data_IF_036360615952
#
_entry.id   IF_036360615952
#
_cell.length_a   1.000
_cell.length_b   1.000
_cell.length_c   1.000
_cell.angle_alpha   90.00
_cell.angle_beta   90.00
_cell.angle_gamma   90.00
#
_symmetry.space_group_name_H-M   'P 1'
#
loop_
_entity.id
_entity.type
_entity.pdbx_description
1 polymer ?
#
# COMPACT_ATOMS: atom_id res chain seq x y z
N UNK A 1 -9.00 34.29 4.72
CA UNK A 1 -9.76 33.22 5.66
C UNK A 1 -10.00 31.82 4.63
N UNK A 2 -10.53 31.72 3.50
CA UNK A 2 -10.86 30.76 2.97
C UNK A 2 -10.00 30.27 2.58
N UNK A 3 -8.83 30.72 1.74
CA UNK A 3 -7.82 30.02 1.13
C UNK A 3 -7.09 29.08 2.00
N UNK A 4 -6.29 29.72 3.30
CA UNK A 4 -5.69 29.19 4.38
C UNK A 4 -6.17 27.78 4.71
N UNK A 5 -7.78 28.32 5.02
CA UNK A 5 -8.53 26.82 5.06
C UNK A 5 -8.20 25.71 4.37
N UNK A 6 -7.84 25.74 2.95
CA UNK A 6 -8.13 25.18 1.82
C UNK A 6 -6.68 24.56 1.99
N UNK A 7 -5.76 25.67 2.23
CA UNK A 7 -4.33 24.82 1.88
C UNK A 7 -3.93 24.03 3.01
N UNK A 8 -4.67 24.31 4.64
CA UNK A 8 -4.02 23.66 5.64
C UNK A 8 -4.96 22.14 5.56
N UNK A 9 -6.63 22.30 5.25
CA UNK A 9 -6.92 20.78 4.72
C UNK A 9 -6.35 19.66 3.91
N UNK A 10 -5.85 20.31 2.55
CA UNK A 10 -5.19 19.77 1.40
C UNK A 10 -3.71 19.17 1.73
N UNK A 11 -2.99 20.21 2.35
CA UNK A 11 -2.36 19.60 3.35
C UNK A 11 -2.12 18.18 4.44
N UNK A 12 -3.16 18.61 4.98
CA UNK A 12 -3.09 17.66 6.47
C UNK A 12 -3.79 16.25 5.47
N UNK A 13 -4.62 16.52 4.43
CA UNK A 13 -4.69 15.13 3.52
C UNK A 13 -3.85 14.32 2.95
N UNK A 14 -2.97 15.29 2.46
CA UNK A 14 -1.79 14.65 1.53
C UNK A 14 -1.17 13.97 2.72
N UNK A 15 -0.56 14.55 3.94
CA UNK A 15 0.08 13.85 5.02
C UNK A 15 -0.62 12.55 4.90
N UNK A 16 -1.59 12.52 5.74
CA UNK A 16 -2.67 11.12 5.70
C UNK A 16 -2.40 10.77 4.85
N UNK A 17 -2.60 10.67 3.34
CA UNK A 17 -2.62 9.57 2.05
C UNK A 17 -1.26 9.25 2.21
N UNK A 18 -0.16 10.34 2.13
CA UNK A 18 1.38 9.88 2.17
C UNK A 18 1.52 8.91 2.98
N UNK A 19 1.07 9.47 4.64
CA UNK A 19 1.67 8.22 5.33
C UNK A 19 1.06 6.65 5.29
N UNK A 20 -0.06 6.50 4.79
CA UNK A 20 -0.72 5.52 4.55
C UNK A 20 -0.30 4.64 3.45
N UNK A 21 0.19 5.32 2.38
CA UNK A 21 1.09 4.45 1.17
C UNK A 21 2.32 4.17 1.84
N UNK A 22 3.32 4.59 2.61
CA UNK A 22 4.56 4.25 3.02
C UNK A 22 4.52 3.12 4.53
N UNK A 23 3.22 3.74 5.17
CA UNK A 23 2.97 2.35 6.22
C UNK A 23 3.07 1.14 5.60
N UNK A 24 1.63 1.10 4.72
CA UNK A 24 1.28 -0.21 3.79
C UNK A 24 2.99 -0.78 3.03
N UNK A 25 3.55 -0.06 1.99
CA UNK A 25 4.82 -0.48 1.46
C UNK A 25 5.68 -0.98 2.47
N UNK A 26 5.81 -0.32 3.74
CA UNK A 26 6.79 -0.80 4.73
C UNK A 26 6.21 -1.87 5.54
N UNK A 27 5.17 -2.30 6.04
CA UNK A 27 3.98 -3.31 6.27
C UNK A 27 4.09 -4.33 5.71
N UNK A 28 4.21 -4.23 4.76
CA UNK A 28 4.54 -5.34 3.31
C UNK A 28 5.79 -6.18 3.04
N UNK A 29 6.71 -5.28 4.02
CA UNK A 29 8.00 -5.31 3.29
C UNK A 29 8.64 -5.89 2.34
N UNK A 30 7.49 -4.41 1.36
CA UNK A 30 8.42 -4.72 -0.18
C UNK A 30 9.27 -4.16 -0.26
N UNK A 31 9.76 -3.22 0.66
CA UNK A 31 11.25 -2.36 0.07
C UNK A 31 12.40 -3.49 0.63
N UNK A 32 12.25 -4.16 1.82
CA UNK A 32 13.51 -5.19 2.04
C UNK A 32 13.39 -6.19 1.76
N UNK A 33 11.90 -6.51 0.95
CA UNK A 33 11.94 -7.71 -0.26
C UNK A 33 13.03 -7.07 -1.48
N UNK A 34 12.54 -6.05 -1.74
CA UNK A 34 13.64 -5.61 -3.44
C UNK A 34 15.11 -5.22 -3.13
N UNK A 35 15.37 -5.46 -1.72
CA UNK A 35 16.70 -4.96 -1.19
C UNK A 35 17.27 -6.86 -0.90
N UNK A 36 16.42 -7.75 -0.88
CA UNK A 36 16.87 -8.82 -0.69
C UNK A 36 17.39 -9.56 -2.18
N UNK A 37 16.33 -9.19 -2.87
CA UNK A 37 16.37 -10.35 -4.08
C UNK A 37 17.47 -9.59 -4.80
N UNK A 38 17.76 -8.37 -4.84
CA UNK A 38 19.14 -7.03 -5.42
C UNK A 38 20.17 -7.70 -4.73
N UNK A 39 20.45 -8.32 -3.38
CA UNK A 39 21.41 -8.45 -2.60
C UNK A 39 21.84 -6.85 -2.17
N UNK A 40 21.22 -6.08 -1.92
CA UNK A 40 21.62 -4.76 -1.70
C UNK A 40 21.01 -3.98 -0.33
N UNK A 41 20.55 -4.60 0.54
CA UNK A 41 20.69 -3.97 1.79
C UNK A 41 21.55 -2.41 2.02
N UNK A 42 22.57 -2.65 1.59
CA UNK A 42 23.35 -0.97 1.90
C UNK A 42 22.71 -0.16 1.26
N UNK A 43 21.73 -0.36 0.19
CA UNK A 43 20.86 0.94 -0.10
C UNK A 43 19.55 1.02 0.22
N UNK A 44 19.00 0.28 0.63
CA UNK A 44 17.50 0.34 1.51
C UNK A 44 17.15 1.88 1.55
N UNK A 45 17.57 2.65 1.84
CA UNK A 45 17.41 4.38 1.98
C UNK A 45 17.37 4.95 0.85
N UNK A 46 17.89 4.80 -0.14
CA UNK A 46 17.70 5.17 -1.44
C UNK A 46 16.73 4.03 -2.54
N UNK A 47 16.41 3.31 -1.58
CA UNK A 47 15.04 2.47 -2.41
C UNK A 47 13.54 3.38 -1.66
N UNK A 48 14.02 3.71 -0.45
CA UNK A 48 12.92 4.25 0.15
C UNK A 48 12.76 5.95 -0.56
N UNK A 49 13.34 6.44 -0.74
CA UNK A 49 13.59 8.15 -1.70
C UNK A 49 13.38 7.65 -2.97
N UNK A 50 13.51 6.63 -3.87
CA UNK A 50 13.19 6.22 -4.81
C UNK A 50 11.54 6.10 -5.04
N UNK A 51 11.13 5.25 -3.76
CA UNK A 51 9.57 5.12 -4.17
C UNK A 51 9.14 6.42 -3.47
N UNK A 52 9.46 7.41 -2.84
CA UNK A 52 8.76 8.39 -2.35
C UNK A 52 8.64 9.08 -3.32
N UNK A 53 9.84 9.77 -3.94
CA UNK A 53 10.01 10.41 -5.23
C UNK A 53 8.93 10.29 -6.59
N UNK A 54 8.90 8.36 -6.66
CA UNK A 54 7.85 8.10 -7.62
C UNK A 54 6.69 8.29 -7.22
N UNK A 55 6.08 8.17 -6.00
CA UNK A 55 4.68 8.73 -5.31
C UNK A 55 4.53 10.12 -5.27
N UNK A 56 5.47 10.81 -5.29
CA UNK A 56 5.37 12.63 -5.21
C UNK A 56 4.85 12.86 -6.72
N UNK A 57 6.08 12.38 -8.02
CA UNK A 57 5.29 12.45 -9.35
C UNK A 57 3.84 11.90 -9.54
N UNK A 58 3.96 10.94 -9.15
CA UNK A 58 2.78 9.87 -10.02
C UNK A 58 1.36 10.67 -9.38
N UNK A 59 1.42 10.94 -7.99
CA UNK A 59 0.41 12.13 -7.61
C UNK A 59 0.61 13.46 -8.52
N UNK A 60 1.39 13.85 -8.58
CA UNK A 60 1.59 15.40 -9.48
C UNK A 60 0.93 14.98 -11.26
N UNK A 61 1.15 13.88 -11.91
CA UNK A 61 0.64 13.51 -12.84
C UNK A 61 -0.62 13.09 -12.83
N UNK A 62 -1.05 12.63 -11.60
CA UNK A 62 -2.09 11.86 -11.95
C UNK A 62 -3.38 13.66 -11.10
N UNK A 63 -2.76 14.40 -10.56
CA UNK A 63 -3.86 15.13 -10.57
C UNK A 63 -3.57 16.61 -12.22
N UNK A 64 -2.53 16.37 -13.04
CA UNK A 64 -2.42 16.84 -14.12
C UNK A 64 -2.81 16.18 -15.03
N UNK A 65 -3.96 16.61 -16.00
CA UNK A 65 -4.83 15.96 -17.24
C UNK A 65 -3.92 16.09 -18.43
N UNK A 66 -2.21 15.66 -17.85
CA UNK A 66 -1.53 16.06 -19.08
C UNK A 66 -1.19 14.78 -19.69
N UNK A 67 -1.74 14.61 -20.89
CA UNK A 67 -1.79 13.05 -21.62
C UNK A 67 -0.57 13.05 -22.45
N UNK A 68 0.54 11.99 -22.10
CA UNK A 68 1.34 12.06 -22.59
C UNK A 68 1.38 11.00 -23.77
N UNK A 69 1.29 11.01 -25.18
CA UNK A 69 1.22 9.74 -25.78
C UNK A 69 2.46 9.09 -26.33
N UNK A 70 2.88 8.26 -25.51
CA UNK A 70 4.10 7.53 -25.45
C UNK A 70 4.01 6.27 -25.96
N UNK A 71 4.78 5.93 -26.76
CA UNK A 71 5.20 4.85 -28.02
C UNK A 71 4.92 3.39 -27.36
N UNK A 72 4.76 2.46 -28.22
CA UNK A 72 4.72 1.11 -27.72
C UNK A 72 5.52 0.47 -26.98
N UNK A 73 7.37 1.04 -27.62
CA UNK A 73 8.20 0.23 -26.28
C UNK A 73 8.09 0.95 -24.59
N UNK A 74 7.62 2.04 -24.88
CA UNK A 74 7.66 2.65 -23.22
C UNK A 74 6.32 1.93 -22.46
N UNK A 75 5.42 1.81 -23.06
CA UNK A 75 4.08 1.26 -23.11
C UNK A 75 4.37 -0.50 -22.03
N UNK A 76 5.42 -0.94 -23.13
CA UNK A 76 5.71 -2.68 -22.70
C UNK A 76 6.60 -2.43 -20.94
N UNK A 77 7.57 -1.38 -21.32
CA UNK A 77 8.79 -1.05 -20.40
C UNK A 77 7.78 -0.78 -19.13
N UNK A 78 7.08 -0.06 -18.68
CA UNK A 78 6.28 0.73 -17.29
C UNK A 78 5.11 -1.03 -17.24
N UNK A 79 4.99 -1.42 -18.41
CA UNK A 79 3.63 -2.38 -18.49
C UNK A 79 4.45 -3.24 -17.02
N UNK A 80 5.74 -3.69 -17.53
CA UNK A 80 7.06 -4.75 -17.02
C UNK A 80 6.83 -4.40 -15.62
N UNK A 81 7.38 -2.91 -15.38
CA UNK A 81 7.19 -2.48 -13.78
C UNK A 81 6.27 -2.49 -12.84
N UNK A 82 5.40 -2.41 -13.78
CA UNK A 82 4.04 -2.41 -13.03
C UNK A 82 3.51 -3.92 -12.47
N UNK A 83 3.70 -4.75 -13.49
CA UNK A 83 3.32 -6.50 -13.31
C UNK A 83 4.38 -6.69 -12.80
N UNK A 84 6.00 -6.58 -12.22
CA UNK A 84 6.65 -6.94 -11.27
C UNK A 84 6.07 -6.45 -9.84
N UNK A 85 5.86 -4.69 -9.53
CA UNK A 85 5.15 -4.56 -8.59
C UNK A 85 3.76 -4.81 -7.73
N UNK A 86 3.24 -5.47 -8.87
CA UNK A 86 1.74 -6.35 -8.49
C UNK A 86 1.98 -7.75 -8.33
N UNK A 87 3.03 -8.49 -8.56
CA UNK A 87 3.76 -9.56 -8.04
C UNK A 87 4.51 -9.06 -6.66
N UNK A 88 5.07 -8.44 -6.63
CA UNK A 88 5.64 -8.45 -5.38
C UNK A 88 4.48 -7.84 -3.84
N UNK A 89 3.72 -7.39 -4.81
CA UNK A 89 2.33 -7.20 -3.70
C UNK A 89 1.75 -8.70 -3.40
N UNK A 90 1.08 -8.97 -3.89
CA UNK A 90 0.40 -10.68 -4.03
C UNK A 90 1.20 -11.38 -3.32
N UNK A 91 2.70 -11.59 -3.71
CA UNK A 91 3.62 -12.14 -2.87
C UNK A 91 3.43 -11.88 -1.34
N UNK A 92 3.27 -10.10 -1.05
CA UNK A 92 3.74 -10.44 0.35
C UNK A 92 2.13 -10.60 1.27
N UNK A 93 0.94 -10.21 0.41
CA UNK A 93 -0.50 -10.25 0.97
C UNK A 93 -0.25 -12.03 1.31
N UNK A 94 0.36 -12.65 0.36
CA UNK A 94 0.57 -14.45 0.56
C UNK A 94 1.24 -14.42 1.77
N UNK A 95 2.33 -13.70 2.26
CA UNK A 95 3.31 -13.68 3.20
C UNK A 95 2.68 -13.55 4.37
N UNK A 96 1.55 -12.00 4.68
CA UNK A 96 1.23 -11.68 5.37
C UNK A 96 0.20 -12.61 5.99
N UNK A 97 -0.43 -13.24 5.16
CA UNK A 97 -1.73 -14.44 5.48
C UNK A 97 -1.23 -15.48 6.06
N UNK A 98 -0.30 -16.04 5.87
CA UNK A 98 0.31 -17.23 6.45
C UNK A 98 1.17 -16.51 7.58
N UNK A 99 1.14 -15.31 8.30
CA UNK A 99 1.16 -15.14 9.63
C UNK A 99 0.17 -15.80 10.94
N UNK A 100 -1.16 -15.94 9.75
CA UNK A 100 -2.61 -16.17 10.57
C UNK A 100 -2.57 -17.19 11.39
N UNK A 101 -2.25 -18.37 10.58
CA UNK A 101 -1.93 -20.10 11.12
C UNK A 101 -0.39 -19.85 12.12
N UNK A 102 0.49 -19.16 12.20
CA UNK A 102 1.23 -18.88 13.04
C UNK A 102 1.23 -18.60 14.16
N UNK A 103 0.32 -17.59 13.66
CA UNK A 103 -0.57 -16.40 15.10
C UNK A 103 -1.22 -17.66 16.29
N UNK A 104 -2.64 -18.01 15.47
CA UNK A 104 -3.15 -19.32 15.82
C UNK A 104 -2.12 -20.35 17.06
N UNK A 105 -1.06 -21.45 16.09
CA UNK A 105 -0.33 -21.84 16.82
C UNK A 105 0.09 -21.14 17.89
N UNK A 106 0.55 -19.93 17.79
CA UNK A 106 1.35 -19.30 19.19
C UNK A 106 0.23 -19.26 20.46
N UNK A 107 -0.72 -18.26 20.11
CA UNK A 107 -2.11 -18.32 21.24
C UNK A 107 -2.71 -19.66 21.67
N UNK A 108 -2.13 -20.57 21.31
CA UNK A 108 -2.60 -21.75 21.77
C UNK A 108 -4.53 -22.21 21.24
N UNK A 109 -4.76 -21.43 20.41
CA UNK A 109 -5.92 -21.53 19.95
C UNK A 109 -6.58 -22.48 19.08
N UNK A 110 -5.61 -23.94 19.36
CA UNK A 110 -5.63 -24.67 18.50
C UNK A 110 -7.05 -25.05 17.92
N UNK A 111 -7.30 -25.10 16.32
CA UNK A 111 -8.92 -25.73 15.60
C UNK A 111 -9.65 -24.09 15.52
N UNK A 112 -9.33 -23.38 16.20
CA UNK A 112 -10.47 -22.01 16.37
C UNK A 112 -10.32 -20.81 15.48
N UNK A 113 -9.22 -21.21 14.23
CA UNK A 113 -8.93 -20.34 12.94
C UNK A 113 -10.77 -19.65 12.54
N UNK A 114 -11.50 -19.97 12.37
CA UNK A 114 -12.63 -20.36 11.50
C UNK A 114 -13.56 -19.33 12.77
N UNK A 115 -13.62 -19.13 14.26
CA UNK A 115 -13.85 -18.09 14.73
C UNK A 115 -13.16 -16.83 14.59
N UNK A 116 -11.85 -16.40 14.10
CA UNK A 116 -10.61 -15.38 14.34
C UNK A 116 -11.71 -15.01 13.12
N UNK A 117 -11.24 -15.56 12.02
CA UNK A 117 -12.12 -15.24 10.84
C UNK A 117 -13.36 -14.60 10.57
N UNK A 118 -14.39 -15.10 11.10
CA UNK A 118 -15.58 -14.69 11.49
C UNK A 118 -15.19 -13.31 12.11
N UNK A 119 -14.86 -13.40 13.17
CA UNK A 119 -14.97 -11.70 13.79
C UNK A 119 -14.21 -10.77 13.24
N UNK A 120 -13.15 -11.06 11.98
CA UNK A 120 -12.53 -10.16 10.99
C UNK A 120 -13.61 -9.99 9.98
N UNK A 121 -14.59 -10.76 9.63
CA UNK A 121 -15.16 -10.85 8.67
C UNK A 121 -16.85 -10.14 9.27
N UNK A 122 -16.65 -9.82 10.49
CA UNK A 122 -18.30 -9.43 11.12
C UNK A 122 -17.88 -7.76 11.27
N UNK A 123 -16.60 -7.54 11.75
CA UNK A 123 -15.56 -6.37 12.09
C UNK A 123 -15.75 -5.78 10.65
N UNK A 124 -15.54 -5.76 9.38
CA UNK A 124 -15.58 -5.24 7.97
C UNK A 124 -17.41 -5.49 7.89
N UNK A 125 -17.83 -5.84 8.02
CA UNK A 125 -18.95 -5.85 8.08
C UNK A 125 -19.75 -4.52 8.67
N UNK A 126 -19.76 -4.57 10.06
CA UNK A 126 -19.88 -3.49 10.43
C UNK A 126 -19.20 -1.96 10.09
N UNK A 127 -18.19 -2.10 9.88
CA UNK A 127 -17.28 -1.00 9.65
C UNK A 127 -17.96 -1.13 7.72
N UNK A 128 -18.26 -1.71 7.27
CA UNK A 128 -18.48 -1.26 5.77
C UNK A 128 -20.15 -0.63 5.91
N UNK A 129 -21.54 -1.37 6.66
CA UNK A 129 -22.31 -0.50 7.18
C UNK A 129 -22.29 0.84 7.78
N UNK A 130 -21.47 0.79 8.54
CA UNK A 130 -20.95 2.34 9.21
C UNK A 130 -20.73 3.08 7.96
N UNK A 131 -19.86 3.04 7.57
CA UNK A 131 -19.14 3.60 6.18
C UNK A 131 -20.46 4.40 5.51
N UNK A 132 -21.34 3.27 4.99
CA UNK A 132 -22.22 3.78 3.68
C UNK A 132 -23.47 4.35 4.85
N UNK A 133 -23.87 4.26 5.89
CA UNK A 133 -24.96 4.91 6.34
C UNK A 133 -24.55 6.23 7.15
N UNK A 134 -23.32 6.48 7.72
CA UNK A 134 -23.10 7.57 8.57
C UNK A 134 -21.91 8.53 7.54
N UNK A 135 -20.81 7.89 7.06
CA UNK A 135 -19.68 8.19 6.76
C UNK A 135 -20.11 8.98 4.86
N UNK A 136 -21.12 9.03 4.57
CA UNK A 136 -21.55 9.44 3.33
C UNK A 136 -20.41 10.33 2.41
#
# INVERSE_FOLDING_TARGET
MKLAFIVVLGFSEGVVVGAGVVALLTLLDIIPRLCQITNSYKYLRYYEIMLIMGAFFGSLFSLTNISFNFGIYTLIIVGTFYGIFIGLLASALAEAIDVIPVMERRLNIQGNVKYIIIVLIFGKLVGSIINWTILK
#
